data_IF_348757254121
#
_entry.id   IF_348757254121
#
_cell.length_a   1.000
_cell.length_b   1.000
_cell.length_c   1.000
_cell.angle_alpha   90.00
_cell.angle_beta   90.00
_cell.angle_gamma   90.00
#
_symmetry.space_group_name_H-M   'P 1'
#
loop_
_entity.id
_entity.type
_entity.pdbx_description
1 polymer ?
#
# COMPACT_ATOMS: atom_id res chain seq x y z
N UNK A 1 -25.71 -6.97 43.06
CA UNK A 1 -24.77 -5.85 42.86
C UNK A 1 -24.42 -6.46 41.12
N UNK A 2 -23.98 -5.19 40.61
CA UNK A 2 -24.28 -5.46 38.94
C UNK A 2 -23.54 -6.69 38.57
N UNK A 3 -24.19 -7.75 37.23
CA UNK A 3 -23.61 -8.55 36.37
C UNK A 3 -23.33 -7.23 35.37
N UNK A 4 -22.01 -6.96 35.13
CA UNK A 4 -21.55 -5.63 34.19
C UNK A 4 -22.22 -6.86 32.37
N UNK A 5 -22.95 -5.79 31.98
CA UNK A 5 -23.18 -6.43 30.37
C UNK A 5 -22.03 -6.21 29.20
N UNK A 6 -21.60 -7.06 29.25
CA UNK A 6 -19.85 -7.13 28.38
C UNK A 6 -20.62 -6.45 27.20
N UNK A 7 -20.64 -5.20 26.48
CA UNK A 7 -20.79 -5.39 24.90
C UNK A 7 -20.30 -6.40 23.93
N UNK A 8 -21.14 -6.77 23.21
CA UNK A 8 -21.07 -7.75 22.09
C UNK A 8 -19.54 -7.50 21.41
N UNK A 9 -18.58 -7.33 21.44
CA UNK A 9 -17.73 -6.79 19.98
C UNK A 9 -18.01 -7.98 18.97
N UNK A 10 -18.80 -7.12 18.51
CA UNK A 10 -19.24 -7.36 17.00
C UNK A 10 -17.53 -7.67 16.24
N UNK A 11 -17.69 -9.44 16.26
CA UNK A 11 -16.50 -9.84 15.57
C UNK A 11 -16.14 -9.65 14.60
N UNK A 12 -15.67 -8.31 14.15
CA UNK A 12 -15.56 -7.89 12.72
C UNK A 12 -14.52 -8.90 12.58
N UNK A 13 -15.25 -10.19 11.83
CA UNK A 13 -14.42 -11.36 10.92
C UNK A 13 -13.99 -10.15 9.71
N UNK A 14 -12.79 -10.27 9.28
CA UNK A 14 -11.88 -9.91 8.33
C UNK A 14 -12.96 -10.57 7.08
N UNK A 15 -12.78 -9.99 6.18
CA UNK A 15 -13.10 -10.77 4.82
C UNK A 15 -12.33 -11.46 4.14
N UNK A 16 -12.00 -11.92 3.11
CA UNK A 16 -10.95 -12.25 2.24
C UNK A 16 -10.55 -10.86 1.43
N UNK A 17 -9.40 -11.01 1.84
CA UNK A 17 -8.30 -9.89 1.61
C UNK A 17 -8.13 -10.05 -0.07
N UNK A 18 -7.68 -11.15 -0.23
CA UNK A 18 -7.37 -11.53 -2.11
C UNK A 18 -8.84 -12.29 -2.62
N UNK A 19 -9.35 -12.30 -2.06
CA UNK A 19 -10.87 -12.51 -3.11
C UNK A 19 -11.14 -11.36 -4.15
N UNK A 20 -12.18 -11.39 -4.99
CA UNK A 20 -12.47 -10.01 -5.52
C UNK A 20 -12.98 -9.17 -5.45
N UNK A 21 -12.44 -7.96 -5.17
CA UNK A 21 -12.47 -6.83 -4.67
C UNK A 21 -14.01 -6.91 -4.15
N UNK A 22 -14.90 -6.52 -2.98
CA UNK A 22 -15.75 -5.78 -2.84
C UNK A 22 -15.87 -4.25 -2.55
N UNK A 23 -15.37 -3.88 -4.06
CA UNK A 23 -14.98 -2.24 -4.13
C UNK A 23 -17.05 -1.61 -4.71
N UNK A 24 -17.37 -0.48 -3.33
CA UNK A 24 -18.51 -0.38 -3.92
C UNK A 24 -18.50 0.30 -5.56
N UNK A 25 -19.60 0.01 -6.39
CA UNK A 25 -19.79 0.21 -7.23
C UNK A 25 -19.68 1.39 -7.96
N UNK A 26 -19.34 2.49 -7.16
CA UNK A 26 -18.63 3.39 -7.41
C UNK A 26 -17.29 3.88 -7.05
N UNK A 27 -16.39 4.50 -7.37
CA UNK A 27 -15.54 4.94 -6.33
C UNK A 27 -15.65 6.58 -5.69
N UNK A 28 -14.69 6.56 -4.45
CA UNK A 28 -15.29 7.96 -3.84
C UNK A 28 -15.36 9.36 -5.00
N UNK A 29 -15.70 9.95 -4.27
CA UNK A 29 -15.52 11.65 -5.24
C UNK A 29 -14.94 11.92 -5.39
N UNK A 30 -13.99 12.46 -6.95
CA UNK A 30 -13.03 13.07 -6.65
C UNK A 30 -12.16 11.90 -7.14
N UNK A 31 -11.72 10.78 -6.78
CA UNK A 31 -11.60 9.00 -7.53
C UNK A 31 -11.58 9.23 -8.84
N UNK A 32 -10.49 9.68 -9.54
CA UNK A 32 -10.32 9.26 -11.38
C UNK A 32 -9.26 8.52 -11.52
N UNK A 33 -9.62 7.50 -12.00
CA UNK A 33 -7.88 6.59 -12.26
C UNK A 33 -8.19 6.58 -13.62
N UNK A 34 -6.54 6.56 -14.32
CA UNK A 34 -6.25 7.14 -15.60
C UNK A 34 -5.37 5.79 -15.50
N UNK A 35 -5.63 4.93 -16.78
CA UNK A 35 -4.53 3.72 -17.13
C UNK A 35 -3.52 4.56 -17.95
N UNK A 36 -2.03 4.35 -17.63
CA UNK A 36 -1.41 5.04 -18.78
C UNK A 36 -0.85 6.25 -18.35
N UNK A 37 -0.92 7.13 -17.76
CA UNK A 37 -1.06 8.31 -17.15
C UNK A 37 0.54 8.80 -17.70
N UNK A 38 1.56 8.30 -17.09
CA UNK A 38 2.89 8.24 -17.35
C UNK A 38 3.38 7.32 -18.13
N UNK A 39 3.88 7.99 -19.43
CA UNK A 39 4.92 7.15 -20.40
C UNK A 39 5.89 6.62 -19.60
N UNK A 40 6.84 5.35 -20.64
CA UNK A 40 7.67 4.55 -19.74
C UNK A 40 8.95 5.91 -19.88
N UNK A 41 9.41 6.54 -20.04
CA UNK A 41 10.75 7.53 -20.34
C UNK A 41 10.15 8.41 -19.10
N UNK A 42 8.78 9.11 -18.54
CA UNK A 42 8.13 9.51 -17.56
C UNK A 42 8.56 8.78 -16.05
N UNK A 43 8.55 7.94 -16.12
CA UNK A 43 8.65 6.56 -15.06
C UNK A 43 9.97 6.21 -15.36
N UNK A 44 10.53 6.26 -16.33
CA UNK A 44 12.27 6.19 -15.69
C UNK A 44 12.81 7.30 -14.81
N UNK A 45 12.56 8.68 -15.58
CA UNK A 45 12.93 9.45 -14.87
C UNK A 45 12.29 9.66 -13.49
N UNK A 46 11.58 9.56 -12.67
CA UNK A 46 10.79 9.53 -11.74
C UNK A 46 11.70 9.18 -10.88
N UNK A 47 11.74 7.66 -11.35
CA UNK A 47 12.35 6.06 -10.43
C UNK A 47 13.68 7.46 -10.57
N UNK A 48 14.99 7.70 -11.38
CA UNK A 48 15.99 8.28 -11.29
C UNK A 48 15.93 9.13 -10.11
N UNK A 49 15.04 9.99 -10.45
CA UNK A 49 14.84 11.41 -8.82
C UNK A 49 14.43 10.54 -7.87
N UNK A 50 13.65 9.77 -7.57
CA UNK A 50 13.50 8.93 -6.03
C UNK A 50 14.69 8.73 -5.39
N UNK A 51 15.73 7.37 -6.60
CA UNK A 51 16.82 6.69 -6.39
C UNK A 51 17.73 8.12 -5.87
N UNK A 52 17.83 8.88 -6.00
CA UNK A 52 17.95 10.30 -5.24
C UNK A 52 18.27 10.66 -4.18
N UNK A 53 16.70 10.60 -3.70
CA UNK A 53 16.22 10.99 -2.31
C UNK A 53 17.11 10.32 -1.30
N UNK A 54 17.68 11.03 -0.34
CA UNK A 54 18.03 10.19 0.99
C UNK A 54 17.61 9.42 1.91
N UNK A 55 17.06 8.53 1.19
CA UNK A 55 16.08 7.66 2.14
C UNK A 55 16.93 7.29 3.83
N UNK A 56 16.56 7.47 4.55
CA UNK A 56 16.77 6.80 6.20
C UNK A 56 16.56 5.66 6.09
N UNK A 57 16.52 4.69 6.53
CA UNK A 57 16.23 3.01 6.93
C UNK A 57 15.03 3.58 7.74
N UNK A 58 14.15 3.06 7.63
CA UNK A 58 12.74 2.89 8.70
C UNK A 58 13.09 2.45 9.91
N UNK A 59 13.03 2.95 11.20
CA UNK A 59 13.13 3.00 12.17
C UNK A 59 11.77 2.61 12.54
N UNK A 60 11.80 1.25 12.94
CA UNK A 60 10.05 0.63 13.90
C UNK A 60 10.37 0.67 15.10
N UNK A 61 10.60 1.55 16.35
CA UNK A 61 10.03 1.28 17.35
C UNK A 61 11.58 0.81 18.11
N UNK A 62 13.11 1.32 17.68
CA UNK A 62 14.11 1.05 17.76
C UNK A 62 14.51 -0.31 16.73
N UNK A 63 13.98 -0.60 15.93
CA UNK A 63 14.24 -2.12 15.07
C UNK A 63 14.46 -0.86 13.94
N UNK A 64 15.71 -1.26 13.68
CA UNK A 64 15.90 -0.87 12.15
C UNK A 64 15.71 -2.07 10.89
N UNK A 65 14.65 -1.88 10.31
CA UNK A 65 14.21 -2.63 9.46
C UNK A 65 14.89 -2.45 8.29
N UNK A 66 16.03 -3.45 7.62
CA UNK A 66 16.70 -3.37 6.36
C UNK A 66 15.72 -3.27 5.33
N UNK A 67 14.62 -2.47 4.82
CA UNK A 67 13.87 -2.34 3.89
C UNK A 67 14.80 -1.37 3.26
N UNK A 68 15.62 -1.85 2.28
CA UNK A 68 16.03 -1.45 0.73
C UNK A 68 14.71 -1.64 0.43
N UNK A 69 14.09 -0.47 -0.45
CA UNK A 69 13.28 -0.56 -1.92
C UNK A 69 14.18 -0.51 -2.83
N UNK A 70 14.83 -1.61 -3.13
CA UNK A 70 15.03 -2.14 -4.44
C UNK A 70 14.10 -2.32 -5.49
N UNK A 71 14.20 -0.67 -6.24
CA UNK A 71 13.63 -0.94 -7.75
C UNK A 71 13.13 -2.03 -8.32
N UNK A 72 11.69 -1.99 -8.79
CA UNK A 72 10.82 -3.34 -9.50
C UNK A 72 11.78 -3.12 -10.76
N UNK A 73 13.27 -2.72 -11.17
CA UNK A 73 13.17 -2.74 -12.57
C UNK A 73 14.82 -3.95 -12.48
N UNK A 74 14.55 -5.25 -12.29
CA UNK A 74 15.10 -6.23 -12.99
C UNK A 74 14.80 -7.58 -12.87
N UNK A 75 12.96 -7.68 -13.55
CA UNK A 75 12.73 -9.51 -14.10
C UNK A 75 11.84 -9.07 -14.64
N UNK A 76 11.89 -8.97 -16.23
CA UNK A 76 11.85 -9.43 -17.31
C UNK A 76 12.49 -9.59 -18.59
N UNK A 77 13.33 -10.24 -18.02
CA UNK A 77 14.04 -11.52 -19.31
C UNK A 77 14.11 -12.61 -19.27
N UNK A 78 13.22 -13.28 -20.49
CA UNK A 78 12.68 -14.59 -19.82
C UNK A 78 11.24 -14.84 -19.94
#
# INVERSE_FOLDING_TARGET
MSSAKRPTRESARQGDLFGAPSLPASPPEGFSYKPELITRDEEHALVGHIRALPFKPFDFHGYLANRQAADMADQCVL
#
